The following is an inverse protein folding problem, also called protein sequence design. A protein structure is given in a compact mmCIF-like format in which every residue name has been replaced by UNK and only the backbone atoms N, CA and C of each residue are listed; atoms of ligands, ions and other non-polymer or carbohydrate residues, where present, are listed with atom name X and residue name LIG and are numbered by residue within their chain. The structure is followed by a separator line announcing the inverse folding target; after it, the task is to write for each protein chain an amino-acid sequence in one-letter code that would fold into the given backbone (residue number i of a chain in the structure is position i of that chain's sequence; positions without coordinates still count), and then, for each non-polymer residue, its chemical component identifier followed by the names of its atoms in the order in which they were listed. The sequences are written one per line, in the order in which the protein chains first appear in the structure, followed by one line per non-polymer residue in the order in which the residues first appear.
data_IF_507060659617
#
_entry.id   IF_507060659617
#
_cell.length_a   1.000
_cell.length_b   1.000
_cell.length_c   1.000
_cell.angle_alpha   90.00
_cell.angle_beta   90.00
_cell.angle_gamma   90.00
#
_symmetry.space_group_name_H-M   'P 1'
#
loop_
_entity.id
_entity.type
_entity.pdbx_description
1 polymer ?
#
# COMPACT_ATOMS: atom_id res chain seq x y z
N UNK A 1 12.13 -16.24 -1.40
CA UNK A 1 11.73 -15.50 -2.26
C UNK A 1 12.39 -15.28 -3.33
N UNK A 2 12.50 -15.36 -4.36
CA UNK A 2 12.86 -14.50 -5.85
C UNK A 2 12.64 -13.04 -5.49
N UNK A 3 13.68 -12.50 -5.75
CA UNK A 3 13.69 -10.65 -6.07
C UNK A 3 13.12 -10.90 -7.40
N UNK A 4 11.67 -9.90 -7.23
CA UNK A 4 11.25 -9.50 -8.39
C UNK A 4 12.18 -8.92 -9.59
N UNK A 5 11.91 -8.55 -11.26
CA UNK A 5 13.03 -8.45 -11.84
C UNK A 5 12.63 -7.30 -12.21
N UNK A 6 13.43 -6.66 -12.11
CA UNK A 6 13.34 -4.95 -12.48
C UNK A 6 12.56 -4.27 -13.83
N UNK A 7 12.52 -5.19 -14.59
CA UNK A 7 11.26 -4.94 -15.90
C UNK A 7 10.06 -5.07 -15.04
N UNK A 8 9.82 -5.83 -14.23
CA UNK A 8 8.43 -6.06 -13.82
C UNK A 8 8.12 -4.78 -12.56
N UNK A 9 8.88 -4.53 -12.18
CA UNK A 9 8.53 -3.28 -11.45
C UNK A 9 8.67 -2.06 -12.06
N UNK A 10 9.77 -1.98 -13.47
CA UNK A 10 9.11 -0.89 -13.59
C UNK A 10 8.26 -0.57 -14.83
N UNK A 11 7.83 -1.73 -15.01
CA UNK A 11 5.87 -2.07 -15.64
C UNK A 11 5.49 -1.28 -14.50
N UNK A 12 5.21 -1.61 -13.55
CA UNK A 12 4.45 -1.02 -12.35
C UNK A 12 4.77 0.36 -12.00
N UNK A 13 5.50 1.05 -12.40
CA UNK A 13 5.50 2.19 -12.11
C UNK A 13 5.04 3.28 -13.76
N UNK A 14 5.06 2.74 -14.59
CA UNK A 14 4.71 3.52 -15.95
C UNK A 14 3.29 2.94 -15.69
N UNK A 15 2.69 2.09 -15.12
CA UNK A 15 1.48 1.57 -15.10
C UNK A 15 0.60 2.60 -14.19
N UNK A 16 1.25 3.02 -12.78
CA UNK A 16 0.84 3.80 -11.62
C UNK A 16 0.63 5.09 -12.27
N UNK A 17 1.41 5.46 -13.35
CA UNK A 17 1.45 6.75 -13.95
C UNK A 17 0.50 7.34 -14.80
N UNK A 18 -0.09 5.87 -15.52
CA UNK A 18 -1.60 6.43 -16.26
C UNK A 18 -2.38 6.51 -15.75
N UNK A 19 -3.23 7.60 -16.53
CA UNK A 19 -4.37 7.93 -15.53
C UNK A 19 -5.91 7.24 -15.64
N UNK A 20 -5.71 6.34 -16.27
CA UNK A 20 -6.54 5.30 -17.02
C UNK A 20 -6.72 4.27 -15.85
N UNK A 21 -5.57 3.61 -14.86
CA UNK A 21 -5.08 3.41 -13.88
C UNK A 21 -4.94 3.82 -12.64
N UNK A 22 -4.60 4.95 -12.50
CA UNK A 22 -4.90 5.55 -11.32
C UNK A 22 -6.22 5.66 -10.95
N UNK A 23 -7.13 6.57 -12.06
CA UNK A 23 -8.74 6.64 -12.02
C UNK A 23 -9.33 5.29 -11.12
N UNK A 24 -9.20 3.98 -11.81
CA UNK A 24 -9.54 2.89 -11.56
C UNK A 24 -9.09 2.73 -9.77
N UNK A 25 -8.01 2.95 -9.66
CA UNK A 25 -7.83 2.48 -8.20
C UNK A 25 -8.06 3.29 -7.23
N UNK A 26 -8.54 4.76 -7.73
CA UNK A 26 -9.07 6.01 -7.07
C UNK A 26 -10.36 5.46 -6.96
N UNK A 27 -11.32 5.10 -7.92
CA UNK A 27 -12.44 4.41 -7.65
C UNK A 27 -12.97 3.57 -6.42
N UNK A 28 -12.14 2.39 -6.62
CA UNK A 28 -11.67 1.41 -5.25
C UNK A 28 -11.83 2.00 -3.90
N UNK A 29 -10.58 2.99 -4.26
CA UNK A 29 -10.21 4.21 -2.71
C UNK A 29 -11.39 5.00 -2.32
N UNK A 30 -12.18 5.68 -3.37
CA UNK A 30 -13.68 6.08 -2.92
C UNK A 30 -14.79 5.27 -2.34
N UNK A 31 -14.69 4.04 -2.91
CA UNK A 31 -15.99 3.25 -2.16
C UNK A 31 -15.59 2.63 -1.16
N UNK A 32 -14.14 2.33 -0.99
CA UNK A 32 -14.10 1.89 0.57
C UNK A 32 -13.98 3.13 1.10
N UNK A 33 -13.80 4.35 1.13
CA UNK A 33 -13.97 5.32 2.01
C UNK A 33 -15.60 5.51 2.03
N UNK A 34 -16.51 5.70 1.22
CA UNK A 34 -17.68 5.54 1.59
C UNK A 34 -18.07 4.61 2.24
N UNK A 35 -17.94 3.08 2.04
CA UNK A 35 -18.11 2.20 2.86
C UNK A 35 -17.77 2.18 4.57
N UNK A 36 -16.80 2.52 4.51
CA UNK A 36 -16.26 2.80 6.03
C UNK A 36 -16.86 3.97 6.45
N UNK A 37 -17.35 5.19 5.90
CA UNK A 37 -18.13 6.23 6.10
C UNK A 37 -19.51 5.81 6.91
N UNK A 38 -20.32 5.31 6.10
CA UNK A 38 -20.92 4.57 6.39
C UNK A 38 -21.33 3.87 7.79
N UNK A 39 -20.26 3.08 8.29
CA UNK A 39 -20.25 2.37 9.59
C UNK A 39 -19.81 3.31 10.27
N UNK A 40 -19.12 5.03 10.23
CA UNK A 40 -18.62 5.25 11.02
C UNK A 40 -17.54 4.98 12.17
N UNK A 41 -16.19 4.20 12.07
CA UNK A 41 -15.04 3.47 12.99
C UNK A 41 -14.66 4.84 13.36
N UNK A 42 -14.20 5.26 14.38
CA UNK A 42 -13.34 5.50 15.10
C UNK A 42 -11.67 5.17 14.72
N UNK A 43 -11.01 5.44 14.59
CA UNK A 43 -9.53 5.53 14.06
C UNK A 43 -8.69 5.97 15.64
N UNK A 44 -8.82 4.62 16.51
CA UNK A 44 -8.39 4.66 17.67
C UNK A 44 -6.98 4.63 18.13
N UNK A 45 -6.12 4.16 16.52
CA UNK A 45 -4.91 3.82 16.41
C UNK A 45 -4.01 4.97 16.01
N UNK A 46 -4.80 5.85 15.29
CA UNK A 46 -3.84 7.51 14.89
C UNK A 46 -2.96 7.08 14.18
N UNK A 47 -2.12 5.74 13.10
CA UNK A 47 -1.47 5.72 12.40
C UNK A 47 -0.41 4.54 13.28
N UNK A 48 -0.94 3.78 14.58
CA UNK A 48 -0.36 2.99 15.17
C UNK A 48 -0.36 1.50 14.41
N UNK A 49 -1.30 1.65 14.08
CA UNK A 49 -1.64 0.45 13.21
C UNK A 49 -0.13 0.36 11.98
N UNK A 50 0.56 1.05 12.28
CA UNK A 50 1.82 0.74 10.86
C UNK A 50 3.19 -0.02 11.97
N UNK A 51 2.79 -0.50 13.26
CA UNK A 51 3.65 -0.86 13.73
C UNK A 51 3.01 -2.46 14.02
N UNK A 52 3.48 -3.04 13.00
CA UNK A 52 3.14 -4.16 12.45
C UNK A 52 3.81 -5.33 13.51
N UNK A 53 4.89 -5.03 14.01
CA UNK A 53 4.98 -6.46 15.01
C UNK A 53 4.76 -6.23 16.20
N UNK A 54 4.87 -5.37 16.73
CA UNK A 54 4.05 -4.77 18.34
C UNK A 54 2.45 -5.09 18.24
N UNK A 55 1.66 -5.23 17.40
CA UNK A 55 0.67 -5.02 17.08
C UNK A 55 -0.13 -6.76 16.40
N UNK A 56 1.06 -7.50 15.80
CA UNK A 56 1.03 -8.90 15.18
C UNK A 56 0.72 -8.54 13.57
N UNK A 57 0.12 -7.35 12.98
CA UNK A 57 -0.32 -7.14 11.62
C UNK A 57 0.30 -7.42 11.03
N UNK A 58 -0.11 -7.66 9.81
CA UNK A 58 0.78 -7.92 8.55
C UNK A 58 -0.05 -7.32 7.16
N UNK A 59 0.65 -6.62 6.48
CA UNK A 59 0.04 -5.91 5.18
C UNK A 59 0.67 -6.65 4.17
N UNK A 60 -0.37 -6.88 3.14
CA UNK A 60 -0.03 -7.28 1.86
C UNK A 60 -0.56 -6.26 0.56
N UNK A 61 0.10 -5.74 0.09
CA UNK A 61 -0.34 -5.27 -1.65
C UNK A 61 -0.08 -5.82 -2.78
N UNK A 62 -0.25 -5.16 -4.01
CA UNK A 62 -0.14 -5.92 -5.22
C UNK A 62 1.18 -4.83 -5.16
N UNK A 63 2.35 -5.22 -6.42
CA UNK A 63 3.05 -4.57 -7.25
C UNK A 63 3.23 -3.32 -7.20
N UNK A 64 1.81 -3.06 -8.12
CA UNK A 64 0.77 -1.63 -8.65
C UNK A 64 0.82 -0.87 -7.44
N UNK A 65 0.18 -1.64 -6.75
CA UNK A 65 0.21 -0.63 -4.81
C UNK A 65 0.79 0.16 -4.47
N UNK A 66 2.03 -0.49 -4.36
CA UNK A 66 3.79 -0.43 -3.86
C UNK A 66 4.43 0.40 -5.23
N UNK A 67 4.84 0.73 -6.25
CA UNK A 67 5.11 1.40 -7.03
C UNK A 67 4.50 2.79 -6.90
N UNK A 68 2.86 2.71 -6.98
CA UNK A 68 1.94 4.21 -6.78
C UNK A 68 2.41 4.95 -5.70
N UNK A 69 2.35 3.79 -4.65
CA UNK A 69 2.59 4.76 -2.94
C UNK A 69 4.18 5.36 -3.51
N UNK A 70 5.14 4.45 -3.44
CA UNK A 70 6.59 5.29 -3.69
C UNK A 70 6.62 6.19 -4.38
N UNK A 71 5.68 6.48 -5.47
CA UNK A 71 5.89 7.56 -6.81
C UNK A 71 5.18 8.79 -5.66
N UNK A 72 3.67 8.61 -5.34
CA UNK A 72 2.83 9.56 -4.66
C UNK A 72 3.85 10.34 -3.53
N UNK A 73 4.34 9.05 -2.74
CA UNK A 73 5.49 9.74 -1.42
C UNK A 73 6.53 10.51 -2.01
N UNK A 74 7.06 10.18 -2.91
CA UNK A 74 8.04 11.03 -3.47
C UNK A 74 8.16 12.59 -4.25
N UNK A 75 6.76 12.20 -4.37
CA UNK A 75 6.36 13.45 -5.38
C UNK A 75 5.48 14.53 -3.99
N UNK A 76 5.78 14.20 -2.98
CA UNK A 76 5.16 14.53 -2.49
C UNK A 76 6.33 15.29 -0.88
N UNK A 77 7.44 15.12 -1.27
CA UNK A 77 8.43 15.08 -1.04
C UNK A 77 8.88 13.95 0.40
N UNK A 78 8.35 13.41 0.29
CA UNK A 78 7.87 12.32 1.59
C UNK A 78 8.89 10.63 1.07
N UNK A 79 9.73 10.78 -0.08
CA UNK A 79 11.11 9.30 -0.23
C UNK A 79 11.38 8.88 0.22
N UNK A 80 11.61 7.62 0.38
CA UNK A 80 12.48 6.33 1.07
C UNK A 80 13.32 5.71 0.42
N UNK A 81 14.37 5.72 1.29
CA UNK A 81 15.31 4.19 0.31
C UNK A 81 15.33 3.04 1.12
N UNK A 82 15.81 2.17 0.25
CA UNK A 82 16.06 0.67 0.54
C UNK A 82 16.50 0.73 2.16
N UNK A 83 17.34 1.80 2.47
CA UNK A 83 17.65 1.78 4.06
C UNK A 83 16.87 2.35 5.10
N UNK A 84 15.93 3.01 4.67
CA UNK A 84 14.60 3.55 5.68
C UNK A 84 13.90 2.26 5.47
N UNK A 85 13.88 1.39 4.50
CA UNK A 85 12.89 -0.15 4.88
C UNK A 85 13.56 -0.59 5.06
N UNK A 86 14.83 -1.15 5.37
CA UNK A 86 15.98 -1.88 5.98
C UNK A 86 15.38 -1.48 7.50
N UNK A 87 15.10 -0.32 7.92
CA UNK A 87 15.43 0.35 9.10
C UNK A 87 14.02 -0.04 9.88
N UNK A 88 13.13 0.20 8.93
CA UNK A 88 11.72 0.29 9.01
C UNK A 88 11.61 -1.49 9.81
N UNK A 89 12.36 -2.08 8.93
CA UNK A 89 11.83 -3.66 8.96
C UNK A 89 12.76 -3.86 10.66
N UNK A 90 13.39 -3.57 11.09
CA UNK A 90 14.57 -3.68 12.38
C UNK A 90 13.42 -3.48 13.20
N UNK A 91 13.13 -2.00 13.16
CA UNK A 91 11.86 -1.45 14.16
C UNK A 91 10.82 -2.00 14.39
N UNK A 92 10.41 -2.84 13.86
CA UNK A 92 8.90 -4.13 13.32
C UNK A 92 7.76 -2.97 12.45
N UNK A 93 8.57 -1.94 11.86
CA UNK A 93 7.12 -0.92 11.47
C UNK A 93 7.24 -0.43 9.88
N UNK A 94 6.70 0.42 9.82
CA UNK A 94 6.49 0.98 8.20
C UNK A 94 7.31 2.08 8.12
N UNK A 95 8.29 1.95 6.73
CA UNK A 95 9.23 2.98 6.89
C UNK A 95 8.41 5.02 6.56
N UNK A 96 7.55 5.05 6.84
CA UNK A 96 6.55 5.88 6.47
C UNK A 96 5.95 6.40 8.08
N UNK A 97 6.03 5.78 8.97
CA UNK A 97 5.71 5.84 10.17
C UNK A 97 6.44 7.07 11.48
N UNK A 98 6.03 7.96 11.44
CA UNK A 98 6.18 8.99 11.98
C UNK A 98 5.94 9.21 13.43
N UNK A 99 6.33 8.15 14.51
CA UNK A 99 6.01 8.63 16.07
C UNK A 99 4.77 7.49 15.94
N UNK A 100 3.70 8.46 15.81
CA UNK A 100 2.18 7.77 16.02
C UNK A 100 1.50 7.82 14.86
N UNK A 101 1.89 8.74 13.62
CA UNK A 101 1.61 8.92 12.55
C UNK A 101 1.76 8.36 11.46
N UNK A 102 0.99 8.50 10.51
CA UNK A 102 1.19 7.96 8.70
C UNK A 102 1.52 8.65 7.72
N UNK A 103 2.36 8.99 7.71
CA UNK A 103 3.10 10.14 6.56
C UNK A 103 2.24 9.68 4.89
N UNK A 104 2.82 8.39 4.75
CA UNK A 104 2.07 8.25 3.35
C UNK A 104 0.61 8.22 3.12
N UNK A 105 -0.05 9.02 3.65
CA UNK A 105 -1.41 8.94 3.48
C UNK A 105 -2.19 9.32 2.33
N UNK A 106 -1.31 9.70 1.44
CA UNK A 106 -2.16 9.64 -0.08
C UNK A 106 -1.91 7.93 -0.97
N UNK A 107 -0.43 7.76 -0.66
CA UNK A 107 0.09 6.57 -1.09
C UNK A 107 -0.69 5.37 -0.82
N UNK A 108 -0.97 5.31 0.66
CA UNK A 108 -1.66 4.25 1.24
C UNK A 108 -2.27 3.15 0.22
N UNK A 109 -1.96 1.93 0.22
CA UNK A 109 -2.62 0.95 -0.55
C UNK A 109 -3.61 0.50 -0.19
N UNK A 110 -4.61 -0.15 -0.55
CA UNK A 110 -5.79 -0.78 -0.46
C UNK A 110 -6.03 -1.69 1.14
N UNK A 111 -5.06 -2.17 1.47
CA UNK A 111 -5.04 -2.96 2.78
C UNK A 111 -5.08 -1.66 4.07
N UNK A 112 -4.33 -0.81 4.05
CA UNK A 112 -4.07 -0.07 5.07
C UNK A 112 -5.73 1.43 5.02
N UNK A 113 -6.47 1.27 3.77
CA UNK A 113 -7.70 2.27 3.80
C UNK A 113 -8.76 1.51 4.26
N UNK A 114 -9.13 0.11 4.26
CA UNK A 114 -9.83 -0.30 4.49
C UNK A 114 -9.82 -0.98 6.39
N UNK A 115 -8.86 -0.87 6.86
CA UNK A 115 -8.44 -1.20 8.44
C UNK A 115 -8.62 -0.35 8.91
N UNK A 116 -9.71 -0.60 10.23
CA UNK A 116 -9.85 -0.42 11.29
C UNK A 116 -9.48 -1.11 12.57
N UNK A 117 -9.41 -0.22 14.14
CA UNK A 117 -9.06 -0.99 14.74
C UNK A 117 -10.37 -1.16 15.69
N UNK A 118 -11.53 0.03 15.36
CA UNK A 118 -12.90 -0.13 16.13
C UNK A 118 -14.02 -1.31 16.02
N UNK A 119 -14.18 -2.09 17.14
CA UNK A 119 -15.03 -3.35 16.75
C UNK A 119 -16.26 -3.46 15.61
N UNK A 120 -16.60 -1.51 16.15
CA UNK A 120 -17.50 -1.24 15.07
C UNK A 120 -17.55 -1.64 13.46
N UNK A 121 -15.90 -1.71 13.16
CA UNK A 121 -15.81 -2.35 11.89
C UNK A 121 -14.89 -3.62 11.69
N UNK A 122 -15.71 -4.55 13.03
CA UNK A 122 -15.63 -6.04 12.55
C UNK A 122 -16.00 -6.77 11.60
N UNK A 123 -16.88 -6.86 10.88
CA UNK A 123 -17.97 -6.82 9.89
C UNK A 123 -17.44 -6.64 8.82
N UNK A 124 -17.35 -5.34 8.72
CA UNK A 124 -17.16 -4.52 7.28
C UNK A 124 -16.02 -4.53 6.35
N UNK A 125 -14.56 -4.81 7.54
CA UNK A 125 -13.13 -5.21 7.39
C UNK A 125 -12.82 -5.94 6.74
N UNK A 126 -13.07 -7.37 6.79
CA UNK A 126 -12.98 -8.93 6.26
C UNK A 126 -13.47 -8.84 4.91
N UNK A 127 -14.63 -8.19 4.52
CA UNK A 127 -15.70 -8.10 3.29
C UNK A 127 -15.05 -6.91 2.53
N UNK A 128 -14.69 -5.92 2.80
CA UNK A 128 -14.20 -4.75 2.24
C UNK A 128 -12.84 -5.19 1.67
N UNK A 129 -11.90 -6.20 2.26
CA UNK A 129 -10.72 -6.41 2.37
C UNK A 129 -10.75 -7.45 0.92
N UNK A 130 -11.61 -7.99 1.11
CA UNK A 130 -11.30 -9.34 0.03
C UNK A 130 -12.30 -8.96 -1.07
N UNK A 131 -13.22 -8.00 -1.29
CA UNK A 131 -13.93 -6.95 -2.45
C UNK A 131 -12.94 -6.42 -3.05
N UNK A 132 -11.56 -5.37 -2.67
CA UNK A 132 -11.08 -4.88 -2.68
C UNK A 132 -10.05 -5.30 -3.34
N UNK A 133 -9.55 -6.42 -2.62
CA UNK A 133 -8.22 -7.11 -3.17
C UNK A 133 -8.55 -7.51 -4.34
N UNK A 134 -9.58 -8.00 -4.52
CA UNK A 134 -10.78 -8.40 -5.91
C UNK A 134 -10.53 -7.69 -7.30
N UNK A 135 -11.02 -6.36 -6.96
CA UNK A 135 -10.80 -5.51 -7.93
C UNK A 135 -9.18 -5.02 -7.97
N UNK A 136 -9.09 -4.66 -7.13
CA UNK A 136 -7.32 -4.32 -7.57
C UNK A 136 -6.68 -5.47 -8.34
N UNK A 137 -7.03 -6.55 -8.28
CA UNK A 137 -6.44 -7.65 -9.13
C UNK A 137 -6.87 -7.76 -10.86
N UNK A 138 -8.53 -7.35 -10.53
CA UNK A 138 -8.91 -7.46 -11.85
C UNK A 138 -8.12 -6.36 -13.26
N UNK A 139 -8.26 -5.00 -11.79
CA UNK A 139 -7.52 -3.92 -12.73
C UNK A 139 -6.04 -4.45 -13.37
N UNK A 140 -5.12 -5.14 -12.74
CA UNK A 140 -4.17 -5.82 -13.15
C UNK A 140 -4.47 -6.51 -14.07
N UNK A 141 -5.88 -7.61 -14.33
CA UNK A 141 -6.20 -8.22 -15.56
C UNK A 141 -6.56 -7.37 -16.96
N UNK A 142 -7.65 -6.21 -16.26
CA UNK A 142 -7.80 -5.48 -17.16
C UNK A 142 -6.86 -4.51 -18.36
N UNK A 143 -5.95 -3.96 -17.00
CA UNK A 143 -4.75 -3.83 -17.97
C UNK A 143 -3.30 -4.19 -18.00
N UNK A 144 -3.29 -5.56 -18.54
CA UNK A 144 -2.08 -6.21 -18.71
C UNK A 144 -1.02 -5.95 -17.70
N UNK A 145 -1.50 -5.51 -16.27
CA UNK A 145 -0.06 -5.28 -15.22
C UNK A 145 0.57 -6.78 -14.92
N UNK A 146 1.43 -7.31 -14.95
CA UNK A 146 2.03 -8.16 -14.03
C UNK A 146 1.67 -8.58 -12.64
N UNK A 147 1.05 -9.44 -12.48
CA UNK A 147 0.57 -9.19 -10.93
C UNK A 147 1.24 -10.03 -9.98
N UNK A 148 1.84 -9.37 -9.00
CA UNK A 148 2.73 -9.84 -7.86
C UNK A 148 1.80 -9.35 -6.60
N UNK A 149 1.90 -9.97 -5.76
CA UNK A 149 1.23 -10.07 -4.04
C UNK A 149 2.09 -10.48 -3.47
N UNK A 150 2.29 -9.54 -2.20
CA UNK A 150 3.49 -9.86 -1.40
C UNK A 150 3.33 -8.99 -0.17
N UNK A 151 3.59 -9.51 0.97
CA UNK A 151 3.90 -9.05 2.36
C UNK A 151 4.80 -7.29 1.88
N UNK A 152 4.22 -6.07 2.52
CA UNK A 152 4.34 -4.77 2.10
C UNK A 152 5.85 -4.57 2.11
N UNK A 153 6.49 -5.01 3.37
CA UNK A 153 8.05 -4.58 3.80
C UNK A 153 8.42 -5.30 2.56
N UNK A 154 8.60 -6.50 2.05
CA UNK A 154 9.23 -7.50 1.57
C UNK A 154 9.63 -6.66 -0.19
N UNK A 155 7.93 -6.32 -0.66
CA UNK A 155 7.58 -5.56 -1.81
C UNK A 155 8.08 -4.41 -1.79
N UNK A 156 7.78 -3.56 -0.43
CA UNK A 156 9.22 -1.93 -0.73
C UNK A 156 10.61 -2.77 -1.14
N UNK A 157 11.12 -3.25 -0.25
CA UNK A 157 12.01 -4.00 -0.65
C UNK A 157 12.58 -4.25 -2.31
N UNK A 158 11.83 -5.28 -2.93
CA UNK A 158 11.89 -5.60 -4.06
C UNK A 158 12.05 -4.14 -5.04
N UNK A 159 10.55 -3.32 -5.08
CA UNK A 159 10.44 -2.08 -5.63
C UNK A 159 11.67 -1.28 -5.36
N UNK A 160 12.07 -0.96 -4.26
CA UNK A 160 13.54 0.15 -4.39
C UNK A 160 14.58 -0.52 -4.51
N UNK A 161 14.90 -1.70 -4.45
CA UNK A 161 15.87 -2.67 -4.31
C UNK A 161 15.91 -2.56 -6.07
N UNK A 162 15.23 -2.88 -6.98
CA UNK A 162 15.28 -3.19 -8.17
C UNK A 162 15.96 -1.86 -9.63
N UNK A 163 15.84 -0.84 -8.67
CA UNK A 163 16.72 0.67 -9.83
C UNK A 163 16.93 1.61 -9.04
N UNK A 164 17.98 2.11 -8.15
CA UNK A 164 18.57 3.03 -7.30
C UNK A 164 18.13 4.77 -7.93
N UNK A 165 17.72 4.35 -9.64
CA UNK A 165 17.28 5.84 -10.46
C UNK A 165 15.89 6.16 -10.53
N UNK A 166 15.38 5.04 -10.33
CA UNK A 166 13.60 5.74 -10.71
C UNK A 166 12.86 6.87 -10.20
N UNK A 167 13.61 7.30 -8.95
CA UNK A 167 13.04 8.16 -7.70
C UNK A 167 14.19 9.70 -7.69
N UNK A 168 14.45 10.26 -8.90
CA UNK A 168 15.23 11.38 -9.44
C UNK A 168 14.08 12.14 -9.89
#
# INVERSE_FOLDING_TARGET
MTATPSSVVRSWFEAAGRADVAMAIETVHTEIAEAIRSVGPICLASGNCCRFEAHGHRLYASGLEVARCVAICENEGRGITAEDVASALEQGGCPWQDGRLCTARAGRPTGCRVYFCDPRAGEIVPRLAEEAHQRIRAIHDEHEIEYVYGEWRAMLQDVLGAEPGLVA
#
